data_IF_265393931116
#
_entry.id   IF_265393931116
#
_cell.length_a   1.000
_cell.length_b   1.000
_cell.length_c   1.000
_cell.angle_alpha   90.00
_cell.angle_beta   90.00
_cell.angle_gamma   90.00
#
_symmetry.space_group_name_H-M   'P 1'
#
loop_
_entity.id
_entity.type
_entity.pdbx_description
1 polymer ?
#
# COMPACT_ATOMS: atom_id res chain seq x y z
N UNK A 1 -37.29 -11.02 12.33
CA UNK A 1 -37.22 -9.87 11.79
C UNK A 1 -36.70 -8.69 11.71
N UNK A 2 -37.24 -8.47 13.39
CA UNK A 2 -36.14 -7.12 13.88
C UNK A 2 -34.65 -7.51 14.18
N UNK A 3 -34.86 -8.66 14.91
CA UNK A 3 -33.50 -9.56 14.74
C UNK A 3 -32.53 -9.30 13.74
N UNK A 4 -33.24 -9.73 12.60
CA UNK A 4 -32.50 -9.83 10.67
C UNK A 4 -32.29 -8.60 10.75
N UNK A 5 -32.95 -7.31 11.58
CA UNK A 5 -32.33 -5.92 10.60
C UNK A 5 -30.92 -5.65 11.89
N UNK A 6 -31.05 -5.94 12.86
CA UNK A 6 -29.88 -5.73 13.79
C UNK A 6 -28.79 -6.40 14.01
N UNK A 7 -28.91 -7.80 13.20
CA UNK A 7 -27.74 -8.55 12.83
C UNK A 7 -27.62 -8.20 11.45
N UNK A 8 -27.54 -7.02 11.22
CA UNK A 8 -27.38 -6.53 9.41
C UNK A 8 -27.68 -7.47 8.25
N UNK A 9 -28.43 -8.31 8.26
CA UNK A 9 -28.88 -9.16 7.66
C UNK A 9 -30.18 -8.75 6.23
N UNK A 10 -30.90 -7.68 6.91
CA UNK A 10 -32.22 -7.25 6.28
C UNK A 10 -32.14 -5.69 6.32
N UNK A 11 -32.00 -4.37 5.31
CA UNK A 11 -31.99 -3.12 5.62
C UNK A 11 -33.30 -2.72 5.61
N UNK A 12 -33.73 -1.87 6.29
CA UNK A 12 -35.03 -1.11 6.43
C UNK A 12 -35.08 0.62 5.98
N UNK A 13 -35.52 0.73 4.79
CA UNK A 13 -35.24 2.13 4.10
C UNK A 13 -36.85 2.80 4.45
N UNK A 14 -36.84 3.67 4.88
CA UNK A 14 -38.13 4.63 5.09
C UNK A 14 -38.01 5.83 3.83
N UNK A 15 -39.13 5.34 3.03
CA UNK A 15 -39.39 6.13 1.93
C UNK A 15 -40.37 7.91 2.38
N UNK A 16 -40.07 8.80 1.76
CA UNK A 16 -40.29 10.25 2.79
C UNK A 16 -40.95 10.93 1.39
N UNK A 17 -42.27 10.71 1.24
CA UNK A 17 -42.42 11.47 -0.78
C UNK A 17 -43.69 12.87 0.21
N UNK A 18 -43.89 13.62 -0.61
CA UNK A 18 -44.26 15.15 -0.88
C UNK A 18 -46.02 14.98 -0.45
N UNK A 19 -46.56 13.49 -0.17
CA UNK A 19 -48.02 13.67 0.09
C UNK A 19 -48.18 12.74 1.95
N UNK A 20 -46.72 13.25 2.37
CA UNK A 20 -47.07 12.84 3.91
C UNK A 20 -47.45 11.27 4.16
N UNK A 21 -47.28 10.96 3.72
CA UNK A 21 -47.51 9.40 3.83
C UNK A 21 -46.54 8.30 3.97
N UNK A 22 -45.58 8.31 4.85
CA UNK A 22 -44.23 7.70 4.60
C UNK A 22 -43.74 5.83 4.59
N UNK A 23 -43.27 6.00 3.40
CA UNK A 23 -43.96 4.42 2.92
C UNK A 23 -42.37 3.89 3.71
N UNK A 24 -42.77 2.83 4.81
CA UNK A 24 -41.83 1.79 5.19
C UNK A 24 -41.82 0.66 4.75
N UNK A 25 -40.24 0.11 3.95
CA UNK A 25 -40.07 -1.22 3.34
C UNK A 25 -38.63 -1.75 3.80
N UNK A 26 -38.71 -3.31 4.23
CA UNK A 26 -37.86 -3.82 4.30
C UNK A 26 -37.55 -4.70 3.38
N UNK A 27 -36.39 -5.00 3.09
CA UNK A 27 -35.57 -5.78 2.00
C UNK A 27 -35.59 -6.99 2.97
N UNK A 28 -35.37 -8.13 1.33
CA UNK A 28 -35.23 -9.33 1.50
C UNK A 28 -34.09 -9.74 2.24
N UNK A 29 -33.85 -10.87 2.33
CA UNK A 29 -32.70 -11.38 3.10
C UNK A 29 -31.23 -11.25 2.59
N UNK A 30 -30.49 -10.36 2.92
CA UNK A 30 -29.27 -10.33 1.74
C UNK A 30 -28.17 -11.31 2.72
N UNK A 31 -28.11 -12.10 2.27
CA UNK A 31 -26.97 -13.36 2.61
C UNK A 31 -25.66 -12.84 2.50
N UNK A 32 -24.72 -13.14 3.62
CA UNK A 32 -23.50 -12.68 4.09
C UNK A 32 -22.91 -13.55 3.18
N UNK A 33 -22.09 -12.46 2.14
CA UNK A 33 -21.30 -13.58 1.54
C UNK A 33 -19.93 -14.06 2.28
N UNK A 34 -19.76 -15.69 2.31
CA UNK A 34 -18.53 -16.12 3.00
C UNK A 34 -17.19 -16.16 1.74
N UNK A 35 -16.74 -15.95 1.72
CA UNK A 35 -15.26 -16.28 1.04
C UNK A 35 -14.55 -16.80 1.47
N UNK A 36 -13.99 -18.06 0.91
CA UNK A 36 -12.44 -18.54 1.07
C UNK A 36 -11.61 -18.24 0.57
N UNK A 37 -10.32 -17.60 1.41
CA UNK A 37 -9.31 -16.70 0.56
C UNK A 37 -9.01 -18.17 -0.44
N UNK A 38 -8.33 -18.23 -1.56
CA UNK A 38 -7.28 -18.60 -1.94
C UNK A 38 -6.02 -18.83 -1.47
N UNK A 39 -5.40 -20.05 -1.27
CA UNK A 39 -4.00 -20.29 -0.98
C UNK A 39 -2.99 -19.49 -1.80
N UNK A 40 -2.99 -19.32 -2.97
CA UNK A 40 -1.89 -18.79 -4.16
C UNK A 40 -1.98 -17.94 -4.39
N UNK A 41 -3.03 -16.92 -3.91
CA UNK A 41 -3.26 -15.38 -4.56
C UNK A 41 -2.77 -14.69 -3.53
N UNK A 42 -1.48 -14.92 -3.04
CA UNK A 42 -0.91 -14.26 -1.95
C UNK A 42 0.10 -13.37 -3.38
N UNK A 43 0.14 -12.19 -3.57
CA UNK A 43 0.64 -11.23 -3.95
C UNK A 43 2.41 -11.81 -3.67
N UNK A 44 3.43 -12.13 -5.32
CA UNK A 44 4.86 -12.01 -5.15
C UNK A 44 5.65 -11.19 -5.84
N UNK A 45 4.58 -10.37 -6.50
CA UNK A 45 5.25 -9.22 -7.48
C UNK A 45 5.98 -8.09 -6.73
N UNK A 46 5.80 -7.49 -5.47
CA UNK A 46 7.01 -6.83 -4.98
C UNK A 46 8.43 -7.13 -4.53
N UNK A 47 8.42 -8.80 -3.68
CA UNK A 47 9.39 -9.38 -3.83
C UNK A 47 10.31 -9.67 -4.93
N UNK A 48 9.77 -10.16 -6.16
CA UNK A 48 10.52 -10.19 -7.39
C UNK A 48 10.88 -8.81 -7.53
N UNK A 49 10.51 -7.87 -7.28
CA UNK A 49 10.88 -6.63 -7.76
C UNK A 49 11.84 -6.29 -7.06
N UNK A 50 12.26 -6.26 -6.11
CA UNK A 50 13.00 -6.01 -4.87
C UNK A 50 14.31 -7.19 -5.18
N UNK A 51 14.25 -7.64 -5.47
CA UNK A 51 14.98 -8.70 -5.87
C UNK A 51 15.66 -8.48 -7.51
N UNK A 52 14.95 -8.33 -8.37
CA UNK A 52 15.67 -7.81 -9.83
C UNK A 52 16.48 -6.28 -9.14
N UNK A 53 15.98 -6.00 -8.70
CA UNK A 53 16.56 -4.47 -9.05
C UNK A 53 17.99 -4.69 -7.94
N UNK A 54 18.20 -5.13 -6.85
CA UNK A 54 19.32 -5.42 -6.06
C UNK A 54 20.12 -6.57 -7.07
N UNK A 55 19.76 -7.34 -7.76
CA UNK A 55 20.50 -7.97 -8.85
C UNK A 55 21.00 -7.07 -9.75
N UNK A 56 20.27 -6.05 -10.42
CA UNK A 56 20.47 -4.86 -11.05
C UNK A 56 21.77 -4.36 -10.99
N UNK A 57 21.25 -3.72 -9.64
CA UNK A 57 22.16 -2.72 -8.84
C UNK A 57 24.42 -3.35 -8.87
N UNK A 58 23.77 -4.53 -8.46
CA UNK A 58 24.79 -5.31 -8.02
C UNK A 58 25.87 -5.55 -9.14
N UNK A 59 24.89 -5.66 -10.88
CA UNK A 59 25.46 -6.13 -11.67
C UNK A 59 26.15 -4.73 -12.36
N UNK A 60 25.60 -3.83 -12.64
CA UNK A 60 26.11 -2.52 -12.99
C UNK A 60 26.88 -1.90 -11.88
N UNK A 61 27.39 -2.15 -10.95
CA UNK A 61 28.60 -1.54 -10.15
C UNK A 61 29.76 -2.78 -10.20
N UNK A 62 29.19 -4.11 -10.55
CA UNK A 62 30.75 -4.74 -11.34
C UNK A 62 30.99 -4.27 -12.30
N UNK A 63 30.01 -4.29 -13.40
CA UNK A 63 30.60 -3.73 -14.46
C UNK A 63 31.63 -2.56 -14.27
N UNK A 64 30.77 -1.52 -14.20
CA UNK A 64 31.82 -0.01 -13.37
C UNK A 64 32.86 -0.68 -13.20
N UNK A 65 32.90 -0.93 -11.89
CA UNK A 65 33.98 -1.83 -11.14
C UNK A 65 35.24 -2.19 -11.90
N UNK A 66 34.90 -3.18 -12.86
CA UNK A 66 35.86 -3.88 -14.25
C UNK A 66 36.04 -2.95 -14.90
N UNK A 67 35.35 -1.88 -15.67
CA UNK A 67 35.63 -1.29 -16.58
C UNK A 67 36.87 0.04 -15.75
N UNK A 68 36.67 0.32 -14.49
CA UNK A 68 37.47 1.30 -13.63
C UNK A 68 38.73 0.30 -13.84
N UNK A 69 38.59 -0.83 -13.53
CA UNK A 69 40.04 -1.99 -12.97
C UNK A 69 41.03 -1.76 -14.77
N UNK A 70 40.23 -2.26 -15.63
CA UNK A 70 40.79 -2.13 -16.98
C UNK A 70 41.43 -1.07 -17.08
N UNK A 71 40.79 0.14 -16.98
CA UNK A 71 41.39 1.54 -17.20
C UNK A 71 42.46 1.64 -16.49
N UNK A 72 42.80 1.28 -14.59
CA UNK A 72 43.51 1.41 -14.08
C UNK A 72 44.90 0.57 -14.52
N UNK A 73 44.74 -0.36 -14.94
CA UNK A 73 45.45 -1.05 -15.57
C UNK A 73 46.49 -1.06 -16.63
N UNK A 74 45.60 0.13 -17.19
CA UNK A 74 46.54 0.43 -18.58
C UNK A 74 47.06 1.65 -18.13
N UNK A 75 46.88 2.59 -17.17
CA UNK A 75 47.53 3.19 -16.89
C UNK A 75 48.90 3.33 -15.82
N UNK A 76 49.05 1.78 -15.27
CA UNK A 76 49.98 1.16 -14.53
C UNK A 76 49.69 1.91 -12.99
N UNK A 77 48.35 1.69 -12.81
CA UNK A 77 48.07 1.93 -11.53
C UNK A 77 48.20 3.37 -11.04
N UNK A 78 48.75 4.62 -11.76
CA UNK A 78 49.00 5.38 -10.96
C UNK A 78 47.95 6.73 -11.22
N UNK A 79 47.00 5.85 -10.19
CA UNK A 79 45.50 6.53 -9.60
C UNK A 79 45.35 6.69 -8.26
N UNK A 80 44.88 7.99 -7.96
CA UNK A 80 45.29 7.69 -5.92
C UNK A 80 44.01 7.40 -5.51
N UNK A 81 44.34 5.87 -4.33
CA UNK A 81 43.64 5.22 -3.83
C UNK A 81 42.21 6.15 -3.26
N UNK A 82 42.83 7.53 -3.03
CA UNK A 82 41.43 8.04 -2.47
C UNK A 82 40.24 8.85 -3.27
N UNK A 83 40.57 8.09 -4.53
CA UNK A 83 39.68 8.60 -6.04
C UNK A 83 38.65 7.31 -5.71
N UNK A 84 39.18 5.72 -5.11
CA UNK A 84 38.56 4.94 -5.16
C UNK A 84 37.15 4.58 -4.28
N UNK A 85 37.82 5.97 -3.03
CA UNK A 85 36.84 5.19 -2.26
C UNK A 85 35.30 6.72 -2.50
N UNK A 86 35.61 7.46 -3.29
CA UNK A 86 34.26 7.71 -4.13
C UNK A 86 33.75 7.44 -5.28
N UNK A 87 34.36 6.34 -5.42
CA UNK A 87 33.68 5.06 -6.56
C UNK A 87 32.22 5.07 -6.37
N UNK A 88 31.74 4.32 -5.34
CA UNK A 88 30.52 4.26 -4.99
C UNK A 88 29.52 5.21 -5.13
N UNK A 89 30.17 6.36 -4.42
CA UNK A 89 29.16 7.34 -4.91
C UNK A 89 28.96 7.98 -6.59
N UNK A 90 30.28 8.12 -7.43
CA UNK A 90 29.88 8.32 -8.65
C UNK A 90 29.49 7.55 -9.39
N UNK A 91 29.61 6.23 -9.13
CA UNK A 91 28.97 5.12 -10.11
C UNK A 91 27.79 5.17 -9.66
N UNK A 92 27.34 5.25 -8.32
CA UNK A 92 25.81 4.91 -8.13
C UNK A 92 25.55 5.83 -8.26
N UNK A 93 25.37 7.50 -8.23
CA UNK A 93 24.21 8.69 -9.01
C UNK A 93 24.32 8.74 -10.42
N UNK A 94 25.31 8.40 -11.18
CA UNK A 94 25.73 8.43 -12.65
C UNK A 94 24.73 7.68 -13.74
N UNK A 95 25.23 6.02 -12.69
CA UNK A 95 24.57 5.19 -13.98
C UNK A 95 23.32 4.30 -13.22
N UNK A 96 22.56 4.25 -11.95
CA UNK A 96 21.44 3.77 -11.14
C UNK A 96 20.52 4.82 -11.13
N UNK A 97 21.03 5.68 -10.46
CA UNK A 97 20.18 7.05 -10.07
C UNK A 97 19.87 6.81 -8.41
N UNK A 98 19.03 7.68 -8.28
CA UNK A 98 18.83 8.17 -6.33
C UNK A 98 18.11 7.13 -6.20
N UNK A 99 16.57 6.59 -6.59
CA UNK A 99 15.79 6.07 -6.01
C UNK A 99 16.25 4.57 -5.69
N UNK A 100 16.53 4.19 -7.16
CA UNK A 100 17.24 2.58 -6.94
C UNK A 100 18.40 2.30 -5.97
N UNK A 101 19.31 3.45 -5.86
CA UNK A 101 19.95 3.23 -4.72
C UNK A 101 19.29 3.06 -3.60
N UNK A 102 18.22 3.67 -2.80
CA UNK A 102 17.51 3.43 -1.82
C UNK A 102 16.94 2.51 -1.63
N UNK A 103 16.50 1.83 -2.72
CA UNK A 103 16.12 0.10 -2.68
C UNK A 103 17.02 -0.50 -2.37
N UNK A 104 18.17 -0.33 -2.83
CA UNK A 104 19.16 -1.12 -2.63
C UNK A 104 19.75 -1.32 -1.33
N UNK A 105 19.94 -0.25 -0.53
CA UNK A 105 20.25 0.28 0.71
C UNK A 105 19.51 -0.08 1.56
N UNK A 106 18.01 0.29 1.31
CA UNK A 106 16.76 -0.61 2.17
C UNK A 106 16.21 -2.00 2.28
N UNK A 107 16.79 -2.86 0.77
CA UNK A 107 16.79 -4.31 1.23
C UNK A 107 18.35 -4.64 1.85
N UNK A 108 19.32 -4.10 1.56
CA UNK A 108 20.24 -4.18 2.08
C UNK A 108 20.44 -4.53 4.02
N UNK A 109 19.40 -3.24 4.56
CA UNK A 109 19.66 -3.13 6.10
C UNK A 109 18.20 -4.16 6.14
N UNK A 110 17.43 -4.32 5.80
CA UNK A 110 16.32 -5.54 6.23
C UNK A 110 17.48 -7.00 5.73
N UNK A 111 18.27 -7.62 5.17
CA UNK A 111 18.98 -8.71 4.99
C UNK A 111 20.05 -8.76 6.32
N UNK A 112 20.36 -7.62 6.61
CA UNK A 112 21.23 -7.41 7.88
C UNK A 112 21.22 -7.70 8.92
N UNK A 113 19.71 -6.85 9.12
CA UNK A 113 18.53 -7.92 10.09
C UNK A 113 18.25 -8.98 10.25
N UNK A 114 18.47 -9.73 9.10
CA UNK A 114 18.08 -11.07 9.12
C UNK A 114 19.93 -12.32 9.58
N UNK A 115 20.73 -11.69 9.79
CA UNK A 115 21.96 -12.07 9.91
C UNK A 115 21.79 -13.06 10.66
N UNK A 116 22.41 -14.41 10.74
CA UNK A 116 22.30 -15.62 10.98
C UNK A 116 23.37 -15.81 12.61
N UNK A 117 22.80 -16.23 13.54
CA UNK A 117 23.78 -16.12 14.50
C UNK A 117 23.92 -17.43 15.03
N UNK A 118 24.76 -18.03 14.78
CA UNK A 118 25.56 -19.65 15.59
C UNK A 118 25.46 -19.86 16.95
N UNK A 119 24.69 -20.42 17.80
CA UNK A 119 25.24 -20.71 18.81
C UNK A 119 26.32 -21.70 18.72
N UNK A 120 27.36 -21.03 19.34
CA UNK A 120 28.34 -22.01 19.25
C UNK A 120 28.46 -22.52 21.34
N UNK A 121 28.79 -23.67 21.39
CA UNK A 121 29.03 -24.31 22.72
C UNK A 121 31.06 -24.20 23.03
N UNK A 122 31.74 -23.46 23.82
CA UNK A 122 32.88 -24.19 24.38
C UNK A 122 33.18 -24.35 25.43
N UNK A 123 33.35 -25.12 26.08
CA UNK A 123 33.84 -25.86 27.90
C UNK A 123 32.46 -25.27 28.79
N UNK A 124 31.42 -25.33 28.08
CA UNK A 124 30.11 -25.26 29.08
C UNK A 124 29.62 -23.89 29.08
N UNK A 125 30.24 -22.98 28.12
CA UNK A 125 29.81 -21.30 27.98
C UNK A 125 29.46 -21.67 26.60
N UNK A 126 27.78 -21.08 26.26
CA UNK A 126 27.05 -20.87 25.10
C UNK A 126 27.57 -19.20 24.47
N UNK A 127 27.60 -19.22 23.56
CA UNK A 127 27.89 -17.94 23.18
C UNK A 127 27.60 -17.73 21.42
N UNK A 128 27.27 -16.56 21.28
CA UNK A 128 26.98 -16.38 19.64
C UNK A 128 27.79 -16.22 18.95
N UNK A 129 28.22 -16.87 17.87
CA UNK A 129 29.31 -16.21 16.73
C UNK A 129 28.65 -15.99 15.56
N UNK A 130 29.71 -14.66 15.10
CA UNK A 130 29.31 -14.37 13.63
C UNK A 130 29.08 -15.09 12.52
N UNK A 131 28.12 -15.65 11.63
CA UNK A 131 28.12 -16.59 10.51
C UNK A 131 28.36 -15.86 9.19
N UNK A 132 29.56 -15.37 8.81
CA UNK A 132 29.48 -14.84 7.59
C UNK A 132 29.01 -16.16 6.30
N UNK A 133 27.61 -15.23 5.62
CA UNK A 133 27.00 -15.54 4.20
C UNK A 133 28.06 -15.43 2.99
N UNK A 134 27.48 -16.60 2.18
CA UNK A 134 28.49 -16.43 0.85
C UNK A 134 27.24 -15.09 -0.17
N UNK A 135 27.25 -14.80 -1.35
CA UNK A 135 26.22 -14.38 -1.86
C UNK A 135 25.60 -15.07 -2.78
N UNK A 136 26.11 -16.33 -3.09
CA UNK A 136 24.92 -17.49 -3.10
C UNK A 136 24.31 -18.31 -1.97
N UNK A 137 24.37 -18.16 -1.02
CA UNK A 137 23.60 -18.13 0.05
C UNK A 137 23.09 -17.65 0.70
N UNK A 138 23.29 -16.40 0.32
CA UNK A 138 22.50 -14.99 0.61
C UNK A 138 21.10 -14.70 -0.53
N UNK A 139 21.52 -15.12 -1.46
CA UNK A 139 20.33 -14.86 -2.67
C UNK A 139 19.57 -15.98 -2.42
N UNK A 140 19.78 -17.14 -2.29
CA UNK A 140 19.50 -18.45 -1.45
C UNK A 140 18.31 -18.06 -0.63
N UNK A 141 18.90 -17.27 0.60
CA UNK A 141 18.06 -16.84 1.82
C UNK A 141 16.84 -15.92 1.34
N UNK A 142 17.63 -14.97 0.76
CA UNK A 142 16.28 -14.05 0.23
C UNK A 142 15.17 -14.31 -0.93
N UNK A 143 15.59 -15.52 -1.34
CA UNK A 143 14.25 -15.89 -2.88
C UNK A 143 13.29 -16.68 -1.64
N UNK A 144 13.70 -17.29 -0.65
CA UNK A 144 12.78 -18.25 0.27
C UNK A 144 12.09 -16.81 1.43
N UNK A 145 12.53 -15.68 1.92
CA UNK A 145 12.39 -15.01 3.09
C UNK A 145 11.23 -13.81 2.37
N UNK A 146 11.78 -13.72 1.08
CA UNK A 146 10.82 -13.21 0.12
C UNK A 146 9.93 -13.67 -0.78
N UNK A 147 9.75 -14.73 -0.61
CA UNK A 147 8.55 -15.58 -1.07
C UNK A 147 7.10 -14.91 -1.45
N UNK A 148 6.45 -14.13 -0.72
CA UNK A 148 5.68 -13.29 -0.84
C UNK A 148 5.45 -11.96 -0.35
N UNK A 149 5.22 -11.14 -0.78
CA UNK A 149 5.11 -9.57 -0.54
C UNK A 149 4.69 -9.01 0.84
N UNK A 150 4.32 -9.90 1.65
CA UNK A 150 4.95 -9.91 3.09
C UNK A 150 5.69 -10.41 3.79
N UNK A 151 6.92 -10.78 3.16
CA UNK A 151 8.17 -11.42 3.49
C UNK A 151 8.12 -12.26 4.13
N UNK A 152 6.74 -12.75 4.71
CA UNK A 152 7.15 -13.97 5.44
C UNK A 152 7.08 -15.59 4.79
N UNK A 153 8.07 -16.50 4.42
CA UNK A 153 7.76 -17.63 3.73
C UNK A 153 6.91 -18.69 3.62
N UNK A 154 6.49 -18.85 5.31
CA UNK A 154 5.32 -19.65 5.67
C UNK A 154 4.00 -18.67 5.87
N UNK A 155 3.64 -17.47 5.27
CA UNK A 155 2.43 -16.77 5.70
C UNK A 155 1.49 -17.46 4.75
N UNK A 156 0.46 -17.97 5.38
CA UNK A 156 -1.14 -18.51 4.62
C UNK A 156 -2.20 -17.57 4.91
N UNK A 157 -2.50 -17.43 3.90
CA UNK A 157 -4.06 -16.12 3.76
C UNK A 157 -5.02 -16.64 4.21
N UNK A 158 -5.52 -18.09 4.12
CA UNK A 158 -6.35 -18.37 4.80
C UNK A 158 -6.11 -18.63 6.15
N UNK A 159 -5.50 -18.58 7.02
CA UNK A 159 -5.04 -18.96 8.56
C UNK A 159 -5.29 -17.58 9.65
N UNK A 160 -4.97 -17.08 9.66
CA UNK A 160 -4.82 -16.02 11.15
C UNK A 160 -5.24 -14.84 10.75
N UNK A 161 -4.61 -14.63 9.37
CA UNK A 161 -5.44 -13.14 8.84
C UNK A 161 -6.43 -12.75 8.53
N UNK A 162 -6.89 -13.92 7.85
CA UNK A 162 -8.42 -14.12 7.41
C UNK A 162 -8.98 -14.43 9.43
N UNK A 163 -8.49 -14.86 10.21
CA UNK A 163 -9.31 -14.90 11.06
C UNK A 163 -9.11 -13.45 11.79
N UNK A 164 -8.45 -12.96 11.95
CA UNK A 164 -8.31 -11.98 12.64
C UNK A 164 -9.32 -10.81 11.83
N UNK A 165 -9.28 -10.64 10.77
CA UNK A 165 -10.13 -9.34 9.43
C UNK A 165 -11.89 -9.86 10.12
N UNK A 166 -12.55 -11.79 10.39
CA UNK A 166 -13.35 -12.07 11.05
C UNK A 166 -13.65 -11.66 12.83
N UNK A 167 -12.61 -11.55 13.29
CA UNK A 167 -12.62 -11.56 14.53
C UNK A 167 -13.28 -10.01 14.42
N UNK A 168 -12.46 -8.93 14.16
CA UNK A 168 -12.26 -7.28 14.11
C UNK A 168 -14.24 -7.47 13.73
N UNK A 169 -14.83 -8.02 12.66
CA UNK A 169 -16.26 -8.00 11.99
C UNK A 169 -17.15 -8.28 12.61
N UNK A 170 -16.68 -9.25 13.45
CA UNK A 170 -17.84 -10.23 14.37
C UNK A 170 -17.49 -8.80 15.40
N UNK A 171 -16.29 -8.88 16.20
CA UNK A 171 -16.69 -7.68 17.67
C UNK A 171 -17.34 -6.66 17.72
N UNK A 172 -17.46 -6.13 15.91
CA UNK A 172 -18.56 -4.82 15.31
C UNK A 172 -19.70 -4.85 15.76
N UNK A 173 -20.17 -6.54 15.38
CA UNK A 173 -21.86 -7.07 15.57
C UNK A 173 -22.22 -7.28 16.73
N UNK A 174 -21.19 -8.55 17.42
CA UNK A 174 -21.54 -9.20 18.29
C UNK A 174 -20.09 -9.56 19.69
N UNK A 175 -20.36 -8.87 20.55
CA UNK A 175 -19.35 -8.95 21.73
C UNK A 175 -18.30 -10.11 21.91
N UNK A 176 -18.74 -11.43 21.10
CA UNK A 176 -18.20 -12.32 21.46
C UNK A 176 -17.17 -13.15 20.82
N UNK A 177 -16.17 -13.28 21.55
CA UNK A 177 -15.09 -13.98 21.10
C UNK A 177 -15.10 -15.52 20.02
N UNK A 178 -14.56 -15.14 18.96
CA UNK A 178 -14.39 -16.20 18.25
C UNK A 178 -13.03 -17.13 18.88
N UNK A 179 -12.74 -18.20 19.13
CA UNK A 179 -11.86 -19.47 18.96
C UNK A 179 -11.26 -19.07 17.94
N UNK A 180 -9.77 -19.85 17.84
CA UNK A 180 -8.88 -19.70 16.75
C UNK A 180 -8.82 -21.47 16.84
N UNK A 181 -9.75 -22.21 15.91
CA UNK A 181 -9.46 -23.69 15.80
C UNK A 181 -9.92 -24.57 14.41
N UNK A 182 -9.53 -23.72 13.65
CA UNK A 182 -9.27 -23.64 11.96
C UNK A 182 -7.75 -23.37 11.29
N UNK A 183 -7.68 -24.56 10.28
CA UNK A 183 -6.75 -24.27 9.55
C UNK A 183 -7.32 -23.24 8.53
N UNK A 184 -8.18 -23.48 8.40
CA UNK A 184 -8.78 -21.99 7.16
C UNK A 184 -10.09 -21.52 7.47
N UNK A 185 -10.06 -20.32 7.45
CA UNK A 185 -10.98 -19.02 7.98
C UNK A 185 -11.75 -18.09 6.80
N UNK A 186 -12.87 -18.75 6.64
CA UNK A 186 -13.86 -18.06 5.81
C UNK A 186 -13.97 -16.84 5.60
N UNK A 187 -13.89 -15.72 4.98
CA UNK A 187 -13.71 -14.04 5.36
C UNK A 187 -15.35 -13.87 5.04
N UNK A 188 -16.31 -13.24 5.88
CA UNK A 188 -17.43 -12.75 6.12
C UNK A 188 -17.53 -11.17 5.54
N UNK A 189 -18.04 -10.43 4.66
CA UNK A 189 -18.49 -9.44 4.14
C UNK A 189 -19.70 -8.52 4.54
N UNK A 190 -19.78 -7.85 5.39
CA UNK A 190 -21.01 -7.16 5.83
C UNK A 190 -21.14 -6.15 4.75
N UNK A 191 -21.40 -6.28 3.81
CA UNK A 191 -21.88 -6.11 2.66
C UNK A 191 -23.22 -4.31 3.43
N UNK A 192 -23.96 -4.80 3.75
CA UNK A 192 -25.19 -4.03 4.91
C UNK A 192 -24.73 -3.13 5.60
N UNK A 193 -23.87 -3.14 6.33
CA UNK A 193 -23.29 -2.44 7.38
C UNK A 193 -22.26 -1.12 6.89
N UNK A 194 -21.68 -1.65 5.96
CA UNK A 194 -20.68 -0.72 4.87
C UNK A 194 -21.96 0.51 3.91
N UNK A 195 -22.58 -0.15 3.86
CA UNK A 195 -24.05 1.06 3.01
C UNK A 195 -24.61 1.38 4.04
N UNK A 196 -24.98 0.96 5.32
CA UNK A 196 -25.72 1.44 6.50
C UNK A 196 -24.24 3.15 7.19
N UNK A 197 -23.46 2.49 7.28
CA UNK A 197 -22.11 4.13 7.53
C UNK A 197 -22.31 4.85 6.60
N UNK A 198 -22.70 4.22 5.17
CA UNK A 198 -21.98 5.35 3.93
C UNK A 198 -23.62 6.20 4.26
N UNK A 199 -24.63 5.51 4.28
CA UNK A 199 -25.83 6.48 4.32
C UNK A 199 -26.17 7.20 6.00
N UNK A 200 -26.16 6.63 6.70
CA UNK A 200 -26.84 7.31 8.19
C UNK A 200 -25.71 8.09 8.82
N UNK A 201 -24.41 7.61 8.53
CA UNK A 201 -23.18 8.19 9.27
C UNK A 201 -22.55 9.21 8.17
N UNK A 202 -22.12 9.10 7.39
CA UNK A 202 -21.42 9.59 6.23
C UNK A 202 -22.48 10.79 5.50
N UNK A 203 -23.30 10.91 5.45
CA UNK A 203 -24.31 11.56 4.67
C UNK A 203 -24.53 13.08 5.59
N UNK A 204 -23.79 13.32 6.47
CA UNK A 204 -24.05 14.52 6.42
C UNK A 204 -22.80 15.63 5.87
N UNK A 205 -23.15 16.78 5.30
CA UNK A 205 -22.98 17.85 4.28
C UNK A 205 -21.86 18.48 5.56
N UNK A 206 -21.83 18.79 6.97
CA UNK A 206 -21.27 19.17 8.12
C UNK A 206 -20.11 18.13 8.05
N UNK A 207 -19.98 16.98 8.39
CA UNK A 207 -18.78 15.95 8.90
C UNK A 207 -18.09 15.76 8.00
N UNK A 208 -18.73 16.17 6.10
CA UNK A 208 -17.60 15.96 4.94
C UNK A 208 -17.25 17.37 5.07
N UNK A 209 -17.69 18.16 5.55
CA UNK A 209 -17.21 19.66 5.53
C UNK A 209 -15.58 19.51 6.31
N UNK A 210 -15.90 19.27 7.44
CA UNK A 210 -15.01 19.13 8.93
C UNK A 210 -13.97 17.86 8.59
N UNK A 211 -14.25 16.53 7.85
CA UNK A 211 -13.32 15.54 7.45
C UNK A 211 -12.50 16.29 6.60
N UNK A 212 -13.15 16.95 5.23
CA UNK A 212 -12.36 17.45 4.04
C UNK A 212 -11.24 18.75 4.59
N UNK A 213 -11.68 19.45 5.76
CA UNK A 213 -10.84 20.36 6.18
C UNK A 213 -9.68 19.70 7.11
N UNK A 214 -10.05 18.39 8.16
CA UNK A 214 -8.95 18.02 8.70
C UNK A 214 -7.96 17.11 7.79
N UNK A 215 -8.42 16.73 6.70
CA UNK A 215 -7.84 15.52 5.84
C UNK A 215 -6.49 16.17 5.43
N UNK A 216 -5.15 14.91 6.15
CA UNK A 216 -3.88 15.30 5.64
C UNK A 216 -3.82 15.77 4.02
N UNK A 217 -2.59 16.76 3.94
CA UNK A 217 -2.51 17.02 2.29
C UNK A 217 -2.40 15.98 1.55
N UNK A 218 -1.31 14.82 2.36
CA UNK A 218 -1.19 13.74 1.15
C UNK A 218 -2.01 13.11 1.02
N UNK A 219 -3.65 12.82 1.05
CA UNK A 219 -4.68 12.42 1.58
C UNK A 219 -5.46 13.32 0.04
N UNK A 220 -5.24 14.44 0.62
CA UNK A 220 -6.11 15.28 -0.19
C UNK A 220 -5.50 15.04 -1.95
N UNK A 221 -4.21 15.41 -2.13
CA UNK A 221 -3.53 15.33 -3.14
C UNK A 221 -3.95 14.05 -3.80
N UNK A 222 -3.63 12.84 -2.84
CA UNK A 222 -4.65 11.49 -3.89
C UNK A 222 -5.65 11.59 -4.21
N UNK A 223 -7.19 12.06 -3.28
CA UNK A 223 -8.00 11.51 -3.62
C UNK A 223 -8.47 12.63 -4.88
N UNK A 224 -7.52 14.23 -5.29
CA UNK A 224 -7.44 15.40 -5.91
C UNK A 224 -7.18 14.53 -7.24
N UNK A 225 -6.08 13.30 -7.31
CA UNK A 225 -5.64 12.71 -8.54
C UNK A 225 -6.43 11.78 -8.93
N UNK A 226 -7.42 11.32 -8.50
CA UNK A 226 -8.25 10.58 -8.95
C UNK A 226 -9.56 11.19 -9.13
N UNK A 227 -10.03 11.83 -9.16
CA UNK A 227 -10.74 12.96 -9.73
C UNK A 227 -10.53 13.52 -11.13
N UNK A 228 -9.43 13.62 -11.24
CA UNK A 228 -8.72 13.94 -12.88
C UNK A 228 -8.60 13.00 -13.38
N UNK A 229 -8.60 11.62 -13.35
CA UNK A 229 -7.91 10.64 -13.52
C UNK A 229 -9.35 10.31 -14.26
N UNK A 230 -10.62 10.21 -13.66
CA UNK A 230 -12.20 10.07 -13.68
C UNK A 230 -12.23 11.13 -14.77
N UNK A 231 -11.87 12.36 -14.61
CA UNK A 231 -12.49 13.35 -15.85
C UNK A 231 -11.67 13.00 -17.29
N UNK A 232 -10.63 12.58 -17.18
CA UNK A 232 -9.75 12.10 -18.21
C UNK A 232 -10.19 10.58 -18.84
N UNK A 233 -10.32 9.73 -18.47
CA UNK A 233 -11.16 8.29 -18.68
C UNK A 233 -12.23 8.74 -19.40
N UNK A 234 -13.39 9.38 -18.32
CA UNK A 234 -14.71 9.40 -18.69
C UNK A 234 -15.19 10.76 -19.14
N UNK A 235 -14.54 11.88 -20.26
CA UNK A 235 -15.41 12.75 -20.30
C UNK A 235 -16.99 13.22 -20.50
N UNK A 236 -17.53 12.26 -20.12
CA UNK A 236 -19.07 12.24 -20.64
C UNK A 236 -19.25 12.56 -19.29
N UNK A 237 -18.66 11.81 -18.02
CA UNK A 237 -19.93 12.00 -16.82
C UNK A 237 -19.38 13.70 -15.94
N UNK A 238 -20.64 14.10 -15.71
CA UNK A 238 -20.93 15.54 -15.42
C UNK A 238 -20.32 14.76 -13.69
N UNK A 239 -19.91 16.19 -13.37
CA UNK A 239 -18.69 16.00 -12.08
C UNK A 239 -19.35 17.91 -11.33
N UNK A 240 -19.67 18.48 -12.30
CA UNK A 240 -20.53 20.14 -11.55
C UNK A 240 -22.18 19.54 -11.57
N UNK A 241 -21.92 20.32 -10.03
CA UNK A 241 -23.86 20.36 -9.95
C UNK A 241 -24.37 21.22 -10.44
N UNK A 242 -24.63 21.88 -11.55
CA UNK A 242 -25.18 22.37 -12.84
C UNK A 242 -25.04 22.26 -13.94
N UNK A 243 -25.68 21.96 -14.95
CA UNK A 243 -25.60 22.18 -16.28
C UNK A 243 -24.77 22.98 -16.60
N UNK A 244 -25.44 24.03 -16.51
CA UNK A 244 -24.24 25.77 -16.86
C UNK A 244 -22.83 25.18 -16.40
N UNK A 245 -22.81 24.81 -15.30
CA UNK A 245 -21.29 24.85 -14.79
C UNK A 245 -20.47 23.79 -15.70
N UNK A 246 -21.08 22.93 -15.79
CA UNK A 246 -20.43 21.35 -16.92
C UNK A 246 -20.28 22.28 -18.08
N UNK A 247 -21.17 23.00 -18.71
CA UNK A 247 -21.03 23.59 -20.06
C UNK A 247 -19.73 24.64 -20.12
N UNK A 248 -19.55 25.31 -19.06
CA UNK A 248 -18.53 26.17 -18.84
C UNK A 248 -17.21 25.11 -18.58
N UNK A 249 -17.17 24.34 -17.74
CA UNK A 249 -15.86 23.35 -17.86
C UNK A 249 -15.54 22.93 -18.97
N UNK A 250 -16.55 22.03 -19.70
CA UNK A 250 -16.12 21.56 -20.82
C UNK A 250 -15.83 22.58 -22.32
N UNK A 251 -16.27 23.85 -22.46
CA UNK A 251 -15.88 25.00 -23.29
C UNK A 251 -14.71 25.26 -23.24
N UNK A 252 -14.20 25.49 -21.76
CA UNK A 252 -12.92 26.41 -21.73
C UNK A 252 -12.00 25.91 -20.50
N UNK A 253 -12.02 24.38 -19.75
CA UNK A 253 -11.42 23.90 -19.19
C UNK A 253 -10.86 22.82 -19.14
N UNK A 254 -11.46 21.50 -20.34
CA UNK A 254 -11.18 20.22 -20.47
C UNK A 254 -9.69 20.02 -21.10
N UNK A 255 -8.89 21.18 -21.41
CA UNK A 255 -7.62 20.64 -21.90
C UNK A 255 -6.63 21.12 -20.28
N UNK A 256 -7.58 21.69 -19.17
CA UNK A 256 -6.47 21.83 -18.21
C UNK A 256 -6.84 21.02 -16.80
N UNK A 257 -5.87 20.33 -16.70
CA UNK A 257 -5.83 19.20 -15.35
C UNK A 257 -5.84 20.36 -13.79
N UNK A 258 -5.20 21.49 -14.19
CA UNK A 258 -4.72 22.53 -13.08
C UNK A 258 -5.81 22.63 -12.08
N UNK A 259 -7.01 23.14 -12.94
CA UNK A 259 -8.24 23.19 -12.29
C UNK A 259 -8.93 22.65 -11.50
N UNK A 260 -9.02 21.43 -11.51
CA UNK A 260 -9.75 20.22 -10.88
C UNK A 260 -8.67 20.08 -9.77
N UNK A 261 -7.13 20.57 -9.42
CA UNK A 261 -6.76 20.88 -8.70
C UNK A 261 -6.96 22.37 -7.34
N UNK A 262 -7.52 22.76 -7.76
CA UNK A 262 -7.57 24.07 -7.31
C UNK A 262 -8.60 24.16 -6.15
N UNK A 263 -9.66 23.43 -6.05
CA UNK A 263 -10.29 23.22 -4.82
C UNK A 263 -9.83 22.50 -3.98
N UNK A 264 -8.64 21.36 -4.39
CA UNK A 264 -8.30 20.53 -3.37
C UNK A 264 -6.76 21.57 -2.74
N UNK A 265 -6.58 22.18 -3.48
CA UNK A 265 -5.34 22.71 -3.44
C UNK A 265 -5.78 24.53 -2.14
N UNK A 266 -7.07 24.85 -2.38
CA UNK A 266 -7.85 25.81 -1.89
C UNK A 266 -7.54 25.67 -0.17
N UNK A 267 -8.38 24.09 0.02
CA UNK A 267 -8.47 23.45 1.19
C UNK A 267 -7.41 22.90 2.02
N UNK A 268 -6.36 23.00 1.59
CA UNK A 268 -4.89 22.50 2.17
C UNK A 268 -3.80 23.67 2.67
N UNK A 269 -2.76 23.62 3.86
CA UNK A 269 -2.34 24.29 3.85
C UNK A 269 -1.15 24.52 2.74
N UNK A 270 -0.42 25.33 2.15
CA UNK A 270 0.40 25.87 1.19
C UNK A 270 2.12 25.15 1.97
N UNK A 271 2.05 25.35 3.21
CA UNK A 271 3.37 24.85 3.96
C UNK A 271 3.22 23.31 3.54
N UNK A 272 2.44 22.61 3.84
CA UNK A 272 2.46 21.12 4.08
C UNK A 272 2.38 20.70 2.64
N UNK A 273 1.96 21.32 1.91
CA UNK A 273 1.96 20.97 0.41
C UNK A 273 3.59 21.13 -0.04
N UNK A 274 4.20 22.33 -0.02
CA UNK A 274 5.52 22.32 -0.60
C UNK A 274 6.38 21.15 0.04
N UNK A 275 6.29 21.48 1.92
CA UNK A 275 7.25 20.34 2.52
C UNK A 275 7.25 18.57 2.23
N UNK A 276 5.73 18.18 1.27
CA UNK A 276 5.79 16.85 0.80
C UNK A 276 6.32 17.08 -0.15
N UNK A 277 6.51 17.78 -1.29
CA UNK A 277 7.53 17.82 -3.06
C UNK A 277 8.79 18.09 -2.01
N UNK A 278 8.83 19.46 -1.75
CA UNK A 278 10.33 20.15 -1.84
C UNK A 278 10.96 19.63 -0.54
N UNK A 279 11.14 18.36 0.14
CA UNK A 279 12.22 17.72 1.02
C UNK A 279 12.93 16.92 0.62
#
# INVERSE_FOLDING_TARGET
MLHDWVSQRREVVRFEGDTGRPLTHISREVPIPVFSPPSMEIPHIGGLYLRAISLYTTCIFAVVAAMSLVYGASVWFQVLGRNLCRFNRVAGFVWIGRTLLLVRSMTSVIYLSTSNLSVTNANGLVFFTWQPRSMATHLKATHFNMANDFWWPTFNSCGTQAFLGNWFTKRMLDGDLMLYNSSSSPVSILALHMKAIQFSILNSIPLAIDDLRRMATRVHVAVASQSILLARLEPDVPMANTTARQLRCSARYASSGAVYLETALRNIALSDFFRMFWR
#
